data_IF_791641169972
#
_entry.id   IF_791641169972
#
_cell.length_a   1.000
_cell.length_b   1.000
_cell.length_c   1.000
_cell.angle_alpha   90.00
_cell.angle_beta   90.00
_cell.angle_gamma   90.00
#
_symmetry.space_group_name_H-M   'P 1'
#
loop_
_entity.id
_entity.type
_entity.pdbx_description
1 polymer ?
#
# COMPACT_ATOMS: atom_id res chain seq x y z
N UNK A 1 -48.47 16.85 -36.53
CA UNK A 1 -47.17 17.41 -37.24
C UNK A 1 -45.90 17.47 -35.94
N UNK A 2 -44.96 16.30 -36.19
CA UNK A 2 -43.69 16.52 -35.89
C UNK A 2 -43.30 16.53 -34.23
N UNK A 3 -44.20 15.68 -33.65
CA UNK A 3 -43.42 15.28 -32.05
C UNK A 3 -42.08 14.89 -31.94
N UNK A 4 -41.98 14.18 -33.11
CA UNK A 4 -40.37 13.19 -33.24
C UNK A 4 -39.60 14.22 -33.18
N UNK A 5 -39.66 15.22 -34.27
CA UNK A 5 -38.41 16.30 -34.39
C UNK A 5 -38.56 17.18 -33.58
N UNK A 6 -39.33 17.08 -32.45
CA UNK A 6 -38.93 18.06 -30.97
C UNK A 6 -37.84 17.31 -30.01
N UNK A 7 -38.46 15.84 -30.32
CA UNK A 7 -37.67 14.98 -28.93
C UNK A 7 -36.13 14.80 -29.87
N UNK A 8 -36.37 14.68 -31.09
CA UNK A 8 -34.74 14.52 -31.58
C UNK A 8 -34.06 15.69 -31.56
N UNK A 9 -34.57 16.99 -31.82
CA UNK A 9 -33.60 18.08 -31.12
C UNK A 9 -33.71 18.24 -30.10
N UNK A 10 -34.27 18.09 -28.97
CA UNK A 10 -33.97 18.02 -27.73
C UNK A 10 -32.83 17.36 -27.03
N UNK A 11 -32.83 15.52 -27.47
CA UNK A 11 -31.58 14.70 -27.27
C UNK A 11 -30.82 14.93 -27.87
N UNK A 12 -30.74 15.58 -29.32
CA UNK A 12 -29.00 16.60 -29.80
C UNK A 12 -28.43 17.46 -28.80
N UNK A 13 -29.33 18.24 -28.48
CA UNK A 13 -28.95 19.44 -27.58
C UNK A 13 -28.34 19.07 -26.02
N UNK A 14 -29.42 17.77 -25.58
CA UNK A 14 -28.62 16.71 -24.42
C UNK A 14 -27.54 16.21 -24.64
N UNK A 15 -27.30 15.94 -25.65
CA UNK A 15 -25.84 15.23 -26.30
C UNK A 15 -24.92 16.24 -26.16
N UNK A 16 -25.16 17.09 -26.76
CA UNK A 16 -23.75 18.22 -27.23
C UNK A 16 -23.65 18.67 -25.91
N UNK A 17 -24.57 19.19 -25.02
CA UNK A 17 -24.51 19.54 -23.13
C UNK A 17 -23.92 18.86 -22.78
N UNK A 18 -24.17 17.24 -22.85
CA UNK A 18 -23.66 16.31 -22.35
C UNK A 18 -21.89 16.32 -22.60
N UNK A 19 -21.59 16.88 -23.98
CA UNK A 19 -19.99 16.68 -24.38
C UNK A 19 -19.30 17.58 -24.02
N UNK A 20 -19.87 18.82 -24.04
CA UNK A 20 -19.51 20.26 -24.01
C UNK A 20 -18.84 20.14 -22.21
N UNK A 21 -20.05 19.34 -21.43
CA UNK A 21 -19.81 19.32 -19.86
C UNK A 21 -18.52 18.45 -19.64
N UNK A 22 -18.71 17.49 -20.19
CA UNK A 22 -17.21 16.17 -19.99
C UNK A 22 -16.12 16.95 -20.56
N UNK A 23 -16.09 17.54 -21.20
CA UNK A 23 -14.33 18.57 -21.37
C UNK A 23 -14.13 19.31 -20.62
N UNK A 24 -14.95 20.11 -20.06
CA UNK A 24 -14.83 21.43 -19.10
C UNK A 24 -14.29 20.41 -17.90
N UNK A 25 -15.51 19.31 -17.58
CA UNK A 25 -14.76 18.36 -16.49
C UNK A 25 -13.17 17.25 -16.26
N UNK A 26 -13.32 17.41 -17.62
CA UNK A 26 -12.16 16.45 -17.83
C UNK A 26 -10.63 17.58 -17.74
N UNK A 27 -11.06 18.48 -18.63
CA UNK A 27 -9.82 19.52 -18.18
C UNK A 27 -9.56 20.06 -16.93
N UNK A 28 -10.69 20.28 -15.41
CA UNK A 28 -10.57 20.64 -14.66
C UNK A 28 -10.03 19.07 -13.79
N UNK A 29 -10.54 18.15 -14.14
CA UNK A 29 -9.95 17.27 -13.68
C UNK A 29 -8.46 16.98 -13.74
N UNK A 30 -7.96 17.40 -14.93
CA UNK A 30 -6.45 17.17 -15.65
C UNK A 30 -5.72 18.27 -14.67
N UNK A 31 -6.38 19.37 -14.24
CA UNK A 31 -5.42 20.59 -13.66
C UNK A 31 -5.67 20.09 -12.18
N UNK A 32 -6.20 19.29 -11.48
CA UNK A 32 -6.13 19.00 -10.15
C UNK A 32 -4.79 18.48 -9.91
N UNK A 33 -3.78 18.87 -9.22
CA UNK A 33 -2.61 18.46 -8.92
C UNK A 33 -2.67 17.11 -7.52
N UNK A 34 -3.23 17.41 -6.67
CA UNK A 34 -3.82 16.97 -5.69
C UNK A 34 -5.09 15.75 -5.35
N UNK A 35 -4.81 14.43 -4.80
CA UNK A 35 -5.61 13.86 -4.75
C UNK A 35 -7.28 14.62 -3.63
N UNK A 36 -7.06 15.34 -3.04
CA UNK A 36 -8.06 15.94 -1.91
C UNK A 36 -9.01 17.04 -3.06
N UNK A 37 -8.27 17.79 -3.42
CA UNK A 37 -8.91 18.74 -4.73
C UNK A 37 -10.09 17.85 -5.81
N UNK A 38 -8.96 16.52 -6.33
CA UNK A 38 -10.23 16.34 -7.00
C UNK A 38 -11.21 15.14 -6.52
N UNK A 39 -10.98 15.26 -5.26
CA UNK A 39 -12.07 14.15 -4.39
C UNK A 39 -13.24 15.38 -4.08
N UNK A 40 -12.54 16.73 -3.70
CA UNK A 40 -14.23 17.59 -4.00
C UNK A 40 -14.83 17.94 -5.20
N UNK A 41 -13.66 18.47 -6.20
CA UNK A 41 -14.68 18.33 -7.93
C UNK A 41 -15.43 17.05 -8.01
N UNK A 42 -15.20 15.90 -7.27
CA UNK A 42 -15.68 14.62 -7.57
C UNK A 42 -17.17 14.73 -6.53
N UNK A 43 -17.45 15.38 -5.69
CA UNK A 43 -18.28 15.83 -4.85
C UNK A 43 -18.75 16.77 -5.47
N UNK A 44 -18.90 17.77 -5.96
CA UNK A 44 -19.40 18.65 -6.61
C UNK A 44 -19.98 17.81 -7.99
N UNK A 45 -19.55 17.13 -8.63
CA UNK A 45 -20.11 16.28 -9.89
C UNK A 45 -21.84 15.27 -9.59
N UNK A 46 -21.12 14.71 -8.06
CA UNK A 46 -21.93 13.67 -8.16
C UNK A 46 -23.43 14.03 -6.75
N UNK A 47 -22.95 15.80 -6.49
CA UNK A 47 -24.31 15.84 -5.26
C UNK A 47 -23.84 14.88 -4.56
N UNK A 48 -22.75 14.46 -3.93
CA UNK A 48 -22.77 13.37 -2.81
C UNK A 48 -23.33 13.51 -2.01
N UNK A 49 -24.67 12.22 -1.67
CA UNK A 49 -25.73 12.00 -0.50
C UNK A 49 -24.73 11.18 0.50
N UNK A 50 -23.96 11.26 1.40
CA UNK A 50 -23.44 9.75 2.31
C UNK A 50 -24.66 9.09 3.02
N UNK A 51 -24.73 8.10 2.86
CA UNK A 51 -25.64 7.39 3.20
C UNK A 51 -25.40 6.48 4.51
N UNK A 52 -25.47 7.07 5.49
CA UNK A 52 -24.68 6.34 7.01
C UNK A 52 -24.99 5.21 7.32
N UNK A 53 -26.76 5.13 6.97
CA UNK A 53 -27.19 3.99 7.70
C UNK A 53 -27.82 3.18 6.50
N UNK A 54 -26.84 2.26 6.58
CA UNK A 54 -27.16 0.80 5.86
C UNK A 54 -28.42 0.27 6.09
N UNK A 55 -29.83 -0.13 5.51
CA UNK A 55 -30.39 -0.52 5.74
C UNK A 55 -30.61 -1.93 5.89
N UNK A 56 -29.66 -2.45 5.66
CA UNK A 56 -29.10 -4.27 5.96
C UNK A 56 -28.38 -3.96 6.88
N UNK A 57 -28.56 -5.34 8.42
CA UNK A 57 -27.53 -5.81 8.78
C UNK A 57 -26.76 -6.18 7.82
N UNK A 58 -25.64 -6.06 7.07
CA UNK A 58 -24.63 -6.51 6.21
C UNK A 58 -23.75 -6.69 7.72
N UNK A 59 -23.69 -8.24 8.08
CA UNK A 59 -22.60 -8.36 8.92
C UNK A 59 -21.17 -8.63 8.41
N UNK A 60 -20.97 -7.29 8.90
CA UNK A 60 -19.19 -7.28 8.50
C UNK A 60 -18.68 -8.80 8.79
N UNK A 61 -18.38 -9.40 9.86
CA UNK A 61 -18.04 -10.60 10.08
C UNK A 61 -18.45 -11.67 8.66
N UNK A 62 -19.44 -11.58 7.95
CA UNK A 62 -19.72 -12.14 6.49
C UNK A 62 -18.27 -11.52 5.31
N UNK A 63 -18.30 -10.26 5.26
CA UNK A 63 -16.77 -9.69 4.67
C UNK A 63 -15.84 -10.65 5.06
N UNK A 64 -14.99 -10.56 6.45
CA UNK A 64 -14.19 -10.36 7.23
C UNK A 64 -14.00 -12.40 6.59
N UNK A 65 -14.93 -13.22 6.52
CA UNK A 65 -14.63 -14.32 6.17
C UNK A 65 -14.79 -14.71 4.91
N UNK A 66 -14.95 -13.76 3.98
CA UNK A 66 -14.69 -13.89 2.26
C UNK A 66 -13.20 -13.59 2.17
N UNK A 67 -12.96 -12.20 3.47
CA UNK A 67 -11.50 -12.15 2.79
C UNK A 67 -10.57 -12.65 4.00
N UNK A 68 -10.38 -12.95 5.04
CA UNK A 68 -9.78 -14.45 6.01
C UNK A 68 -10.80 -15.64 5.12
N UNK A 69 -9.73 -16.52 4.50
CA UNK A 69 -10.00 -17.42 3.85
C UNK A 69 -9.06 -18.55 5.02
N UNK A 70 -9.65 -18.63 6.07
CA UNK A 70 -8.73 -19.29 6.79
C UNK A 70 -9.05 -21.34 6.63
N UNK A 71 -8.46 -21.68 5.76
CA UNK A 71 -8.81 -23.02 5.84
C UNK A 71 -8.04 -23.43 7.41
N UNK A 72 -9.49 -24.45 8.69
CA UNK A 72 -9.31 -24.09 9.78
C UNK A 72 -8.11 -25.48 9.99
N UNK A 73 -8.01 -25.98 9.34
CA UNK A 73 -6.39 -26.92 9.37
C UNK A 73 -5.36 -26.61 8.75
N UNK A 74 -4.97 -25.32 8.86
CA UNK A 74 -4.05 -24.87 8.84
C UNK A 74 -2.57 -25.20 9.83
N UNK A 75 -2.72 -26.61 9.97
CA UNK A 75 -1.02 -26.60 10.66
C UNK A 75 -0.58 -25.75 9.95
N UNK A 76 0.71 -25.24 10.91
CA UNK A 76 1.95 -24.62 10.39
C UNK A 76 2.48 -25.53 9.20
N UNK A 77 2.74 -25.10 7.98
CA UNK A 77 3.55 -25.67 7.08
C UNK A 77 4.48 -26.81 7.68
N UNK A 78 4.04 -27.68 7.56
CA UNK A 78 5.14 -28.66 8.16
C UNK A 78 6.37 -28.07 7.24
N UNK A 79 7.56 -28.00 8.45
CA UNK A 79 8.79 -27.70 7.52
C UNK A 79 9.33 -28.73 6.37
N UNK A 80 8.55 -27.99 5.24
CA UNK A 80 8.90 -28.77 3.46
C UNK A 80 10.24 -28.42 3.43
N UNK A 81 11.41 -28.95 4.05
CA UNK A 81 12.69 -29.35 3.44
C UNK A 81 12.20 -29.02 1.58
N UNK A 82 12.17 -28.07 1.15
CA UNK A 82 11.95 -27.97 -0.22
C UNK A 82 13.51 -27.35 -0.77
N UNK A 83 14.34 -28.09 -1.09
CA UNK A 83 15.59 -27.77 -1.75
C UNK A 83 16.11 -26.65 -1.31
N UNK A 84 16.96 -26.91 -0.72
CA UNK A 84 18.13 -25.25 -0.28
C UNK A 84 18.46 -24.22 -1.52
N UNK A 85 17.10 -23.54 -1.86
CA UNK A 85 17.61 -22.87 -2.63
C UNK A 85 18.36 -21.49 -2.05
N UNK A 86 20.07 -21.79 -2.43
CA UNK A 86 20.63 -21.53 -1.77
C UNK A 86 20.99 -19.86 -1.84
N UNK A 87 20.51 -19.18 -0.99
CA UNK A 87 20.71 -17.61 -0.69
C UNK A 87 22.02 -17.66 -1.02
N UNK A 88 22.57 -16.89 -1.58
CA UNK A 88 23.70 -16.34 -2.78
C UNK A 88 24.24 -14.87 -1.94
N UNK A 89 23.93 -14.91 -0.52
CA UNK A 89 24.22 -13.62 0.05
C UNK A 89 23.71 -12.56 -0.18
N UNK A 90 23.95 -11.40 0.45
CA UNK A 90 23.89 -9.62 0.04
C UNK A 90 24.98 -9.13 -0.42
N UNK A 91 25.10 -8.44 -1.60
CA UNK A 91 25.79 -8.32 -2.46
C UNK A 91 25.87 -7.02 -2.10
N UNK A 92 27.41 -6.42 -1.71
CA UNK A 92 28.41 -5.55 -1.13
C UNK A 92 27.44 -3.99 -2.36
N UNK A 93 26.96 -4.31 -3.30
CA UNK A 93 26.66 -3.03 -3.89
C UNK A 93 24.98 -2.96 -3.48
N UNK A 94 24.65 -3.85 -3.47
CA UNK A 94 23.20 -3.69 -2.54
C UNK A 94 22.72 -3.05 -1.63
N UNK A 95 23.96 -3.80 -0.50
CA UNK A 95 23.97 -3.19 0.73
C UNK A 95 24.49 -1.35 0.83
N UNK A 96 25.56 -0.85 -0.42
CA UNK A 96 25.80 0.08 -0.30
C UNK A 96 24.06 1.09 -1.03
N UNK A 97 23.51 0.55 -1.80
CA UNK A 97 22.23 1.12 -2.59
C UNK A 97 21.35 1.50 -1.48
N UNK A 98 21.00 0.32 -0.34
CA UNK A 98 20.04 0.40 0.88
C UNK A 98 20.20 1.16 1.42
N UNK A 99 22.00 1.83 1.61
CA UNK A 99 22.71 2.30 2.61
C UNK A 99 22.45 3.81 2.16
N UNK A 100 22.91 4.06 1.04
CA UNK A 100 22.19 5.23 0.17
C UNK A 100 21.17 5.85 0.25
N UNK A 101 19.74 4.65 0.63
CA UNK A 101 18.48 5.05 0.53
C UNK A 101 18.04 5.46 1.82
N UNK A 102 18.85 5.06 2.90
CA UNK A 102 17.93 5.80 3.63
C UNK A 102 17.76 7.16 4.49
N UNK A 103 16.70 7.42 4.89
CA UNK A 103 16.51 8.79 5.53
C UNK A 103 17.23 9.57 6.07
N UNK A 104 17.59 10.80 5.90
CA UNK A 104 18.24 11.34 6.37
C UNK A 104 17.65 12.42 7.49
N UNK A 105 16.79 11.74 7.94
CA UNK A 105 16.34 12.65 9.44
C UNK A 105 16.83 12.19 10.58
N UNK A 106 16.87 13.75 11.55
CA UNK A 106 17.36 13.64 12.61
C UNK A 106 17.22 12.64 13.24
N UNK A 107 16.28 12.04 13.39
CA UNK A 107 15.37 10.77 14.27
C UNK A 107 16.66 10.04 14.74
N UNK A 108 17.12 10.03 16.17
CA UNK A 108 17.42 9.65 16.43
C UNK A 108 17.19 8.05 16.89
N UNK A 109 17.84 6.99 16.76
CA UNK A 109 17.08 5.47 17.31
C UNK A 109 18.09 5.42 18.45
N UNK A 110 17.66 4.03 19.14
CA UNK A 110 18.28 3.91 20.28
C UNK A 110 19.81 4.18 20.51
N UNK A 111 20.65 3.66 19.34
CA UNK A 111 22.01 3.79 19.31
C UNK A 111 22.16 5.49 19.55
N UNK A 112 21.89 6.43 18.98
CA UNK A 112 22.27 7.71 18.95
C UNK A 112 22.74 8.12 17.85
N UNK A 113 22.66 6.98 16.71
CA UNK A 113 24.04 7.44 15.42
C UNK A 113 22.84 8.11 14.36
N UNK A 114 22.90 9.12 14.02
CA UNK A 114 22.09 9.74 12.97
C UNK A 114 22.41 8.68 11.31
N UNK A 115 20.98 8.61 11.13
CA UNK A 115 20.89 7.41 9.58
C UNK A 115 22.26 8.24 8.52
N UNK A 116 22.02 9.72 8.92
CA UNK A 116 23.13 10.28 7.60
C UNK A 116 24.56 10.02 7.18
N UNK A 117 24.89 9.37 8.32
CA UNK A 117 26.57 9.26 8.64
C UNK A 117 26.66 7.75 7.78
N UNK A 118 25.99 6.47 7.84
CA UNK A 118 25.79 5.19 7.14
C UNK A 118 25.03 5.63 5.78
N UNK A 119 24.69 7.17 5.00
CA UNK A 119 24.56 7.25 4.19
C UNK A 119 25.67 8.12 3.18
N UNK A 120 26.26 8.72 4.08
CA UNK A 120 26.93 9.22 3.64
C UNK A 120 28.70 8.74 3.41
N UNK A 121 29.02 7.54 4.30
CA UNK A 121 29.90 7.22 4.56
C UNK A 121 29.51 5.31 3.80
N UNK A 122 28.39 5.32 3.15
CA UNK A 122 27.97 3.97 2.66
C UNK A 122 28.89 3.50 1.70
N UNK A 123 30.15 3.94 1.13
CA UNK A 123 30.70 3.97 0.18
C UNK A 123 32.18 2.84 1.12
N UNK A 124 32.40 3.39 2.25
CA UNK A 124 33.00 2.36 2.97
C UNK A 124 32.61 1.48 3.63
N UNK A 125 31.46 1.74 4.17
CA UNK A 125 30.87 1.05 5.23
C UNK A 125 29.91 -0.18 4.66
N UNK A 126 29.77 -0.31 3.40
CA UNK A 126 29.18 -1.59 2.97
C UNK A 126 29.68 -2.41 2.64
N UNK A 127 30.94 -2.80 2.74
CA UNK A 127 32.08 -3.58 2.99
C UNK A 127 32.21 -4.74 3.89
N UNK A 128 32.11 -4.05 5.41
CA UNK A 128 31.97 -4.63 6.64
C UNK A 128 30.68 -4.92 7.28
N UNK A 129 29.89 -3.93 6.88
CA UNK A 129 28.10 -4.72 6.81
C UNK A 129 27.74 -5.84 6.26
N UNK A 130 28.31 -5.87 4.84
CA UNK A 130 28.19 -6.88 3.85
C UNK A 130 28.27 -8.15 4.76
N UNK A 131 29.59 -8.70 4.78
CA UNK A 131 30.14 -10.13 6.05
C UNK A 131 28.68 -9.92 7.55
N UNK A 132 28.74 -8.95 7.85
CA UNK A 132 27.77 -8.80 9.35
C UNK A 132 26.52 -9.37 8.81
N UNK A 133 25.78 -8.81 7.93
CA UNK A 133 24.77 -9.17 7.26
C UNK A 133 23.79 -10.23 6.84
N UNK A 134 25.56 -11.26 6.11
CA UNK A 134 25.28 -12.09 5.41
C UNK A 134 25.69 -13.60 6.60
N UNK A 135 26.82 -13.31 7.98
CA UNK A 135 26.71 -13.43 8.82
C UNK A 135 25.40 -13.62 9.70
N UNK A 136 24.81 -12.37 9.82
CA UNK A 136 23.84 -12.63 10.92
C UNK A 136 23.37 -13.75 10.14
N UNK A 137 22.37 -13.52 9.24
CA UNK A 137 21.40 -14.05 8.03
C UNK A 137 22.20 -15.28 8.46
N UNK A 138 23.34 -16.03 8.04
CA UNK A 138 23.70 -17.60 7.87
C UNK A 138 23.78 -17.95 9.32
N UNK A 139 23.98 -17.23 10.29
CA UNK A 139 23.32 -17.77 11.99
C UNK A 139 22.32 -17.73 12.01
N UNK A 140 21.33 -17.59 11.46
CA UNK A 140 19.85 -17.07 11.58
C UNK A 140 19.65 -16.15 12.65
N UNK A 141 20.40 -15.53 13.40
CA UNK A 141 20.42 -14.48 14.27
C UNK A 141 20.71 -12.98 14.35
N UNK A 142 19.72 -12.36 14.27
CA UNK A 142 19.22 -10.56 14.58
C UNK A 142 20.15 -10.33 15.85
N UNK A 143 20.91 -9.70 15.61
CA UNK A 143 21.83 -8.72 16.85
C UNK A 143 20.61 -8.15 17.82
N UNK A 144 21.08 -8.31 19.28
CA UNK A 144 19.99 -7.50 19.88
C UNK A 144 19.51 -6.18 19.93
N UNK A 145 20.87 -5.65 19.95
CA UNK A 145 21.03 -3.58 19.91
C UNK A 145 20.14 -3.73 18.14
N UNK A 146 20.13 -4.06 17.17
CA UNK A 146 19.80 -4.03 16.36
C UNK A 146 18.11 -4.02 16.27
N UNK A 147 17.61 -4.86 17.31
CA UNK A 147 16.07 -4.81 17.02
C UNK A 147 15.43 -3.80 18.59
N UNK A 148 16.24 -3.24 19.16
CA UNK A 148 16.23 -1.99 19.90
C UNK A 148 15.54 -0.84 19.06
N UNK A 149 13.96 -0.65 19.66
CA UNK A 149 13.19 0.24 18.61
C UNK A 149 12.64 1.54 20.13
N UNK A 150 12.96 2.33 19.41
CA UNK A 150 12.67 3.92 19.70
C UNK A 150 11.08 3.84 19.12
N UNK A 151 10.05 4.12 20.29
CA UNK A 151 8.71 4.16 19.50
C UNK A 151 8.25 5.54 20.33
N UNK A 152 7.23 6.53 19.34
CA UNK A 152 7.31 7.72 19.31
C UNK A 152 5.68 8.10 18.51
N UNK A 153 4.81 8.32 19.79
CA UNK A 153 3.70 8.67 19.46
C UNK A 153 3.16 10.05 18.95
N UNK A 154 2.36 10.03 17.74
CA UNK A 154 2.23 10.95 17.19
C UNK A 154 0.47 11.52 17.01
N UNK A 155 0.31 12.04 17.03
CA UNK A 155 -1.10 12.72 17.19
C UNK A 155 -1.93 12.67 15.69
N UNK A 156 -3.10 11.70 15.49
CA UNK A 156 -3.52 11.94 14.45
C UNK A 156 -4.38 12.87 13.88
N UNK A 157 -4.84 14.09 14.93
CA UNK A 157 -5.22 15.07 14.83
C UNK A 157 -4.93 15.96 15.76
N UNK A 158 -4.60 17.34 14.97
CA UNK A 158 -4.53 18.42 15.78
C UNK A 158 -5.48 19.24 16.60
N UNK A 159 -6.42 18.58 16.53
CA UNK A 159 -8.12 19.01 16.97
C UNK A 159 -9.06 18.17 17.64
N UNK A 160 -9.22 17.86 19.24
CA UNK A 160 -10.22 17.45 19.84
C UNK A 160 -9.54 16.88 20.88
N UNK A 161 -10.48 16.83 21.84
CA UNK A 161 -10.90 16.20 23.59
C UNK A 161 -10.05 14.99 23.64
N UNK A 162 -10.01 14.02 22.48
CA UNK A 162 -9.44 12.57 22.32
C UNK A 162 -8.69 12.72 21.62
N UNK A 163 -6.74 12.76 21.25
CA UNK A 163 -5.99 12.90 20.59
C UNK A 163 -5.66 10.68 20.64
N UNK A 164 -6.55 10.69 19.29
CA UNK A 164 -5.94 9.29 19.72
C UNK A 164 -4.48 8.89 18.52
N UNK A 165 -3.43 8.60 18.71
CA UNK A 165 -2.43 8.91 18.82
C UNK A 165 -1.53 7.29 17.23
N UNK A 166 -1.09 7.49 16.58
CA UNK A 166 -0.25 6.50 15.80
C UNK A 166 1.22 6.30 16.86
N UNK A 167 1.56 5.09 17.21
CA UNK A 167 2.54 4.68 17.42
C UNK A 167 3.74 4.55 16.15
N UNK A 168 4.93 5.43 16.13
CA UNK A 168 5.80 5.51 15.26
C UNK A 168 6.98 4.79 15.77
N UNK A 169 7.67 3.31 14.90
CA UNK A 169 8.38 2.69 15.69
C UNK A 169 9.81 3.43 14.77
N UNK A 170 10.74 3.51 15.42
CA UNK A 170 12.06 4.21 14.94
C UNK A 170 13.28 2.57 15.06
N UNK A 171 13.20 2.11 14.37
CA UNK A 171 14.16 0.93 14.42
C UNK A 171 15.90 1.64 14.09
N UNK A 172 16.70 0.54 14.18
CA UNK A 172 18.08 0.61 13.94
C UNK A 172 18.45 1.00 12.28
N UNK A 173 19.27 1.73 12.01
CA UNK A 173 19.80 2.05 10.81
C UNK A 173 20.13 0.30 10.00
N UNK A 174 21.01 -0.02 11.21
CA UNK A 174 20.95 -1.50 10.69
C UNK A 174 19.64 -2.68 9.93
N UNK A 175 18.92 -2.64 11.13
CA UNK A 175 17.67 -3.51 11.38
C UNK A 175 16.85 -2.87 9.35
N UNK A 176 16.97 -1.39 9.47
CA UNK A 176 16.52 -1.02 8.37
C UNK A 176 16.87 -1.82 6.95
N UNK A 177 18.18 -1.47 6.98
CA UNK A 177 19.24 -2.13 6.03
C UNK A 177 18.85 -3.16 5.39
N UNK A 178 18.85 -4.23 6.63
CA UNK A 178 18.71 -5.86 6.65
C UNK A 178 17.64 -5.91 6.27
N UNK A 179 16.04 -5.32 6.70
CA UNK A 179 14.96 -5.20 6.22
C UNK A 179 14.66 -5.09 4.41
N UNK A 180 15.17 -3.92 3.89
CA UNK A 180 15.19 -3.41 2.48
C UNK A 180 15.91 -4.39 1.80
N UNK A 181 17.08 -5.37 2.22
CA UNK A 181 17.73 -6.16 1.42
C UNK A 181 17.22 -7.50 1.19
N UNK A 182 16.34 -7.89 2.54
CA UNK A 182 15.17 -9.02 2.41
C UNK A 182 13.98 -8.98 1.48
N UNK A 183 13.80 -7.48 1.72
CA UNK A 183 12.61 -7.19 0.74
C UNK A 183 13.21 -6.86 -0.77
N UNK A 184 14.21 -6.52 -1.03
CA UNK A 184 14.49 -6.54 -2.64
C UNK A 184 14.70 -7.88 -2.85
N UNK A 185 15.11 -9.27 -2.34
CA UNK A 185 15.00 -10.73 -2.41
C UNK A 185 13.69 -11.10 -2.32
N UNK A 186 12.37 -10.78 -2.01
CA UNK A 186 11.49 -11.10 -1.88
C UNK A 186 10.19 -10.49 -2.73
N UNK A 187 10.05 -9.19 -3.16
CA UNK A 187 9.39 -8.53 -3.92
C UNK A 187 9.49 -9.43 -5.11
N UNK A 188 10.76 -9.59 -5.85
CA UNK A 188 10.25 -10.45 -7.25
C UNK A 188 9.81 -11.80 -7.29
N UNK A 189 9.64 -12.21 -6.09
CA UNK A 189 9.02 -13.78 -5.53
C UNK A 189 7.59 -13.68 -5.42
N UNK A 190 6.95 -12.53 -5.44
CA UNK A 190 5.54 -11.76 -5.35
C UNK A 190 4.83 -11.56 -6.24
N UNK A 191 5.66 -11.54 -7.15
CA UNK A 191 4.65 -11.18 -8.58
C UNK A 191 3.53 -11.78 -8.76
N UNK A 192 3.57 -13.22 -8.56
CA UNK A 192 2.02 -13.87 -8.64
C UNK A 192 1.11 -13.05 -7.71
N UNK A 193 1.12 -12.63 -7.01
CA UNK A 193 0.26 -11.63 -5.57
C UNK A 193 -0.38 -10.57 -6.54
N UNK A 194 0.74 -9.90 -7.57
CA UNK A 194 0.49 -8.34 -7.90
C UNK A 194 -1.02 -8.31 -8.35
N UNK A 195 -2.18 -7.59 -7.67
CA UNK A 195 -3.09 -6.60 -8.35
C UNK A 195 -2.92 -5.88 -9.30
N UNK A 196 -3.44 -5.83 -10.37
CA UNK A 196 -3.41 -4.73 -11.10
C UNK A 196 -4.29 -3.33 -10.50
N UNK A 197 -4.61 -3.34 -10.12
CA UNK A 197 -5.32 -2.28 -8.83
C UNK A 197 -5.34 -1.61 -7.86
N UNK A 198 -4.07 -2.94 -7.16
CA UNK A 198 -3.55 -1.95 -5.79
C UNK A 198 -2.57 -0.91 -6.45
N UNK A 199 -2.84 0.37 -5.68
CA UNK A 199 -1.95 1.44 -6.40
C UNK A 199 -1.48 1.60 -4.77
N UNK A 200 -1.34 1.47 -3.57
CA UNK A 200 -0.42 1.70 -2.61
C UNK A 200 0.62 0.63 -2.72
N UNK A 201 1.75 1.11 -1.90
CA UNK A 201 2.93 0.50 -1.74
C UNK A 201 3.81 -0.25 -3.06
N UNK A 202 3.30 0.03 -4.24
CA UNK A 202 3.95 0.30 -5.44
C UNK A 202 4.91 0.99 -6.20
N UNK A 203 5.77 0.77 -6.96
CA UNK A 203 6.50 1.44 -7.41
C UNK A 203 5.90 1.93 -8.78
N UNK A 204 6.45 3.42 -8.95
CA UNK A 204 5.64 3.87 -10.02
C UNK A 204 4.12 4.20 -9.91
N UNK A 205 3.34 4.05 -8.84
CA UNK A 205 2.33 4.32 -8.62
C UNK A 205 1.80 5.25 -7.62
N UNK A 206 0.64 6.04 -7.63
CA UNK A 206 0.77 7.08 -6.42
C UNK A 206 -1.41 6.92 -6.46
N UNK A 207 -1.70 8.03 -5.09
CA UNK A 207 -2.94 8.13 -4.86
C UNK A 207 -3.75 8.56 -5.86
N UNK A 208 -3.02 9.79 -6.72
CA UNK A 208 -3.77 10.05 -8.02
C UNK A 208 -4.22 8.96 -9.06
N UNK A 209 -3.44 7.62 -9.29
CA UNK A 209 -4.01 7.15 -10.37
C UNK A 209 -4.90 5.81 -9.67
N UNK A 210 -5.35 6.01 -8.26
CA UNK A 210 -6.13 5.37 -8.36
C UNK A 210 -7.53 5.52 -7.76
N UNK A 211 -7.64 7.51 -8.15
CA UNK A 211 -8.71 8.32 -7.66
C UNK A 211 -9.23 8.46 -9.76
N UNK A 212 -8.39 8.86 -10.40
CA UNK A 212 -8.22 8.66 -11.83
C UNK A 212 -9.01 7.61 -12.23
N UNK A 213 -8.57 6.04 -12.20
CA UNK A 213 -9.47 5.46 -12.22
C UNK A 213 -10.84 4.96 -11.93
N UNK A 214 -11.07 5.23 -10.63
CA UNK A 214 -12.37 5.32 -10.06
C UNK A 214 -13.27 6.41 -10.96
N UNK A 215 -12.53 8.00 -10.91
CA UNK A 215 -13.49 9.14 -11.52
C UNK A 215 -13.56 8.15 -13.18
N UNK A 216 -12.81 7.61 -14.08
CA UNK A 216 -12.94 7.03 -14.99
C UNK A 216 -14.17 6.23 -14.75
N UNK A 217 -13.96 5.00 -14.06
CA UNK A 217 -15.07 3.60 -14.11
C UNK A 217 -16.83 4.40 -14.30
N UNK A 218 -16.66 5.70 -12.79
CA UNK A 218 -18.11 6.10 -12.68
C UNK A 218 -18.34 7.04 -14.25
N UNK A 219 -17.29 7.91 -15.11
CA UNK A 219 -18.09 8.61 -16.11
C UNK A 219 -18.14 7.77 -17.01
N UNK A 220 -17.63 6.46 -17.40
CA UNK A 220 -17.42 5.70 -18.01
C UNK A 220 -19.28 4.65 -18.36
N UNK A 221 -18.98 4.61 -16.42
CA UNK A 221 -20.75 3.91 -16.25
C UNK A 221 -21.61 4.64 -16.31
N UNK A 222 -21.73 5.96 -16.02
CA UNK A 222 -22.79 7.06 -16.31
C UNK A 222 -22.89 7.36 -18.28
N UNK A 223 -22.21 7.32 -18.64
CA UNK A 223 -21.75 7.71 -20.21
C UNK A 223 -22.59 6.36 -20.67
N UNK A 224 -22.54 5.64 -20.35
CA UNK A 224 -23.29 3.91 -20.95
C UNK A 224 -24.97 3.90 -20.27
N UNK A 225 -25.31 4.91 -19.99
CA UNK A 225 -26.44 4.75 -19.49
C UNK A 225 -26.99 4.77 -18.16
N UNK A 226 -25.94 4.73 -17.41
CA UNK A 226 -26.59 4.09 -16.00
C UNK A 226 -27.02 5.43 -15.02
N UNK A 227 -28.01 5.43 -14.59
CA UNK A 227 -28.80 6.21 -13.95
C UNK A 227 -28.57 6.67 -12.88
N UNK A 228 -27.33 6.01 -11.85
CA UNK A 228 -26.99 6.02 -10.90
C UNK A 228 -25.55 4.70 -10.81
N UNK A 229 -24.51 5.58 -9.81
CA UNK A 229 -23.26 4.53 -9.59
C UNK A 229 -23.08 4.75 -8.05
N UNK A 230 -22.57 4.10 -7.55
CA UNK A 230 -22.51 3.58 -5.74
C UNK A 230 -21.50 3.11 -5.86
N UNK A 231 -20.64 3.88 -4.88
CA UNK A 231 -19.51 3.63 -4.47
C UNK A 231 -19.60 3.26 -2.65
N UNK A 232 -18.80 2.31 -2.80
CA UNK A 232 -18.72 1.32 -1.54
C UNK A 232 -17.05 2.01 -0.97
N UNK A 233 -16.71 2.18 0.46
CA UNK A 233 -15.62 2.50 0.86
C UNK A 233 -15.11 1.41 2.28
N UNK A 234 -14.26 0.68 2.50
CA UNK A 234 -13.49 -0.33 3.22
C UNK A 234 -13.09 0.17 3.66
N UNK A 235 -13.01 0.31 5.23
CA UNK A 235 -11.25 0.63 5.88
C UNK A 235 -11.62 -0.26 7.12
N UNK A 236 -9.96 -1.48 7.00
CA UNK A 236 -9.53 -2.35 8.29
C UNK A 236 -9.14 -1.55 9.36
N UNK A 237 -9.46 -1.77 10.60
CA UNK A 237 -9.50 -0.90 12.02
C UNK A 237 -8.42 -1.77 11.79
N UNK A 238 -7.12 -1.15 12.12
CA UNK A 238 -5.70 -1.60 12.82
C UNK A 238 -5.10 -2.80 11.76
N UNK A 239 -5.11 -2.63 10.39
CA UNK A 239 -4.58 -3.47 9.58
C UNK A 239 -3.56 -4.30 9.79
N UNK A 240 -2.50 -3.34 10.18
CA UNK A 240 -1.08 -4.22 10.13
C UNK A 240 -1.35 -4.82 11.31
N UNK A 241 -1.85 -4.44 12.46
CA UNK A 241 -1.51 -4.94 13.86
C UNK A 241 -2.01 -6.33 13.87
N UNK A 242 -3.39 -6.42 13.08
CA UNK A 242 -4.99 -7.26 13.11
C UNK A 242 -4.34 -8.56 11.91
N UNK A 243 -3.14 -8.53 10.67
CA UNK A 243 -2.66 -9.50 10.78
C UNK A 243 -2.11 -10.77 11.00
N UNK A 244 -2.85 -12.04 11.02
CA UNK A 244 -2.09 -13.31 11.08
C UNK A 244 -1.13 -13.39 10.83
N UNK A 245 -0.12 -13.78 12.10
CA UNK A 245 1.04 -14.29 11.23
C UNK A 245 0.83 -15.58 10.55
N UNK A 246 0.26 -16.79 11.08
CA UNK A 246 0.58 -18.07 10.49
C UNK A 246 -0.12 -18.25 8.65
N UNK A 247 -1.23 -16.94 8.68
CA UNK A 247 -1.59 -17.38 7.67
C UNK A 247 -0.71 -15.93 6.38
N UNK A 248 -0.13 -15.13 7.14
CA UNK A 248 0.85 -14.82 6.12
C UNK A 248 1.98 -15.73 5.61
N UNK A 249 2.71 -16.61 7.07
CA UNK A 249 3.79 -17.22 6.32
C UNK A 249 3.49 -18.58 5.47
N UNK A 250 1.75 -19.14 5.34
CA UNK A 250 1.21 -20.05 4.97
C UNK A 250 1.17 -19.12 3.29
N UNK A 251 0.64 -17.84 3.09
CA UNK A 251 0.98 -17.14 1.71
C UNK A 251 2.09 -16.71 1.35
N UNK A 252 3.05 -16.75 1.92
CA UNK A 252 5.16 -16.70 1.85
C UNK A 252 4.92 -18.27 1.54
N UNK A 253 4.60 -18.97 1.74
CA UNK A 253 5.22 -20.39 1.35
C UNK A 253 4.48 -20.71 -0.05
N UNK A 254 3.19 -20.62 -0.12
CA UNK A 254 2.29 -20.91 -1.31
C UNK A 254 3.20 -20.06 -2.53
N UNK A 255 3.72 -18.90 -1.95
CA UNK A 255 4.23 -17.77 -3.35
C UNK A 255 5.59 -18.67 -3.61
N UNK A 256 6.68 -19.14 -5.24
CA UNK A 256 7.54 -18.89 -4.99
C UNK A 256 8.66 -18.17 -4.33
N UNK A 257 8.31 -18.11 -3.35
CA UNK A 257 9.52 -17.66 -2.45
C UNK A 257 10.70 -18.24 -1.96
N UNK A 258 11.96 -18.47 -1.97
CA UNK A 258 13.13 -18.86 -1.23
C UNK A 258 12.87 -19.55 0.10
N UNK A 259 13.09 -20.62 0.75
CA UNK A 259 12.58 -21.16 1.74
C UNK A 259 13.00 -20.37 2.86
N UNK A 260 14.05 -19.86 2.94
CA UNK A 260 14.89 -18.70 4.14
C UNK A 260 13.47 -18.00 4.40
N UNK A 261 12.75 -17.65 3.57
CA UNK A 261 11.53 -16.44 3.95
C UNK A 261 10.68 -17.08 5.38
N UNK A 262 10.82 -18.25 4.96
CA UNK A 262 9.62 -18.68 5.81
C UNK A 262 9.79 -19.50 7.00
N UNK A 263 11.27 -20.18 7.34
CA UNK A 263 12.02 -20.70 8.38
C UNK A 263 12.23 -19.79 9.09
#
# INVERSE_FOLDING_TARGET
MNDKSVVKRFNFLIKSEMQRLNVIYNQKFISCKNPSNIWKLFKEITGGKQINNIPYSFVVCTLNKSFIYSPSNAMLPSICCVNNSHFSGFNTNDVQKCLKSLNTSQNLGSDYVPSIIFKKCSHILCHPLTDLFNKSFSDNIVPAVWKDIKVVPIPKSSTKACVKFRLIAITSPFLKTMEKLLLLSLVPSLKSFNDPKQFAYKHSRSTLDAVAVLYHNIASSLHKGAKFVRLAFLDYKSAIDSVPRDILLNKLAASQTECWAVN
#
